data_IF_630029191617
#
_entry.id   IF_630029191617
#
_cell.length_a   1.000
_cell.length_b   1.000
_cell.length_c   1.000
_cell.angle_alpha   90.00
_cell.angle_beta   90.00
_cell.angle_gamma   90.00
#
_symmetry.space_group_name_H-M   'P 1'
#
loop_
_entity.id
_entity.type
_entity.pdbx_description
1 polymer ?
#
# COMPACT_ATOMS: atom_id res chain seq x y z
N UNK A 1 -4.61 -1.91 16.97
CA UNK A 1 -5.60 -1.80 15.62
C UNK A 1 -5.66 -3.24 15.31
N UNK A 2 -7.00 -3.59 15.39
CA UNK A 2 -7.80 -4.84 14.44
C UNK A 2 -8.96 -4.14 13.56
N UNK A 3 -8.41 -4.80 11.95
CA UNK A 3 -8.79 -4.61 11.02
C UNK A 3 -10.42 -5.62 11.41
N UNK A 4 -11.64 -4.85 10.73
CA UNK A 4 -13.09 -5.79 10.60
C UNK A 4 -12.75 -6.65 9.37
N UNK A 5 -12.28 -8.00 9.66
CA UNK A 5 -12.53 -8.86 8.24
C UNK A 5 -13.66 -8.52 7.75
N UNK A 6 -13.34 -8.57 6.06
CA UNK A 6 -14.07 -8.64 5.28
C UNK A 6 -14.67 -10.20 4.82
N UNK A 7 -15.68 -10.93 5.60
CA UNK A 7 -15.84 -11.66 5.25
C UNK A 7 -16.62 -12.21 3.09
N UNK A 8 -17.00 -10.96 2.85
CA UNK A 8 -17.61 -10.51 1.03
C UNK A 8 -16.41 -10.82 0.33
N UNK A 9 -15.14 -10.12 0.54
CA UNK A 9 -14.04 -9.51 -0.47
C UNK A 9 -12.92 -10.46 0.20
N UNK A 10 -12.96 -11.86 1.13
CA UNK A 10 -11.73 -12.01 1.12
C UNK A 10 -10.65 -11.40 1.63
N UNK A 11 -10.58 -10.25 2.40
CA UNK A 11 -9.30 -9.58 2.68
C UNK A 11 -8.04 -9.50 3.52
N UNK A 12 -7.71 -10.67 3.85
CA UNK A 12 -6.79 -10.99 5.18
C UNK A 12 -5.40 -10.33 4.13
N UNK A 13 -4.86 -10.97 3.18
CA UNK A 13 -4.13 -10.23 2.25
C UNK A 13 -3.61 -8.43 2.44
N UNK A 14 -4.92 -7.88 2.11
CA UNK A 14 -4.86 -6.06 2.17
C UNK A 14 -4.64 -6.18 3.96
N UNK A 15 -5.17 -6.81 4.41
CA UNK A 15 -5.15 -6.50 6.20
C UNK A 15 -4.19 -6.71 6.89
N UNK A 16 -3.55 -7.67 6.51
CA UNK A 16 -2.22 -7.99 6.85
C UNK A 16 -0.84 -6.60 6.14
N UNK A 17 -1.26 -6.51 5.20
CA UNK A 17 -0.43 -5.34 4.66
C UNK A 17 -0.67 -3.98 4.73
N UNK A 18 -1.63 -3.82 5.28
CA UNK A 18 -2.51 -2.08 6.07
C UNK A 18 -2.10 -2.21 7.75
N UNK A 19 -2.50 -3.15 8.12
CA UNK A 19 -1.88 -3.27 9.67
C UNK A 19 -0.04 -2.72 9.50
N UNK A 20 0.66 -3.69 9.18
CA UNK A 20 2.28 -3.49 9.18
C UNK A 20 2.76 -2.25 8.75
N UNK A 21 2.15 -1.17 7.13
CA UNK A 21 2.08 -0.56 7.26
C UNK A 21 1.65 1.23 7.67
N UNK A 22 0.45 0.51 8.41
CA UNK A 22 -0.34 1.72 9.37
C UNK A 22 0.75 1.84 11.01
N UNK A 23 1.58 0.73 11.27
CA UNK A 23 2.31 0.54 12.33
C UNK A 23 3.28 1.79 11.96
N UNK A 24 4.06 1.02 10.86
CA UNK A 24 5.25 2.11 10.52
C UNK A 24 5.06 3.49 10.33
N UNK A 25 3.95 3.65 9.88
CA UNK A 25 3.50 5.33 9.18
C UNK A 25 3.20 6.20 10.77
N UNK A 26 2.63 5.26 11.74
CA UNK A 26 2.21 6.29 12.84
C UNK A 26 3.67 6.20 13.93
N UNK A 27 4.35 5.44 13.87
CA UNK A 27 5.68 5.86 14.58
C UNK A 27 6.18 6.83 13.58
N UNK A 28 6.18 7.37 12.51
CA UNK A 28 6.93 8.64 12.11
C UNK A 28 5.90 9.04 11.07
N UNK A 29 4.81 10.01 11.35
CA UNK A 29 3.51 10.04 9.97
C UNK A 29 4.14 11.38 8.96
N UNK A 30 5.10 12.22 9.28
CA UNK A 30 5.80 13.04 8.79
C UNK A 30 6.62 12.35 7.82
N UNK A 31 7.83 11.39 8.18
CA UNK A 31 8.43 10.93 7.78
C UNK A 31 8.19 9.77 6.57
N UNK A 32 7.13 8.65 7.29
CA UNK A 32 6.73 7.85 6.39
C UNK A 32 5.72 8.14 5.37
N UNK A 33 4.56 9.46 5.33
CA UNK A 33 3.56 10.18 4.35
C UNK A 33 4.98 10.53 3.37
N UNK A 34 5.99 11.24 3.31
CA UNK A 34 7.48 11.09 2.42
C UNK A 34 7.76 10.36 2.12
N UNK A 35 7.82 9.29 2.86
CA UNK A 35 8.50 8.14 1.65
C UNK A 35 7.44 7.25 1.34
N UNK A 36 6.44 7.14 1.61
CA UNK A 36 5.35 6.35 0.94
C UNK A 36 4.70 7.11 -0.21
N UNK A 37 4.78 8.33 -0.24
CA UNK A 37 4.98 9.28 -1.41
C UNK A 37 6.06 9.09 -2.81
N UNK A 38 6.92 8.68 -2.20
CA UNK A 38 8.07 8.97 -3.23
C UNK A 38 8.41 7.64 -3.54
N UNK A 39 7.25 6.37 -3.38
CA UNK A 39 7.48 5.19 -3.75
C UNK A 39 7.07 5.03 -5.16
N UNK A 40 5.42 4.71 -4.95
CA UNK A 40 4.64 4.75 -6.49
C UNK A 40 3.10 5.20 -5.54
N UNK A 41 2.08 5.68 -6.63
CA UNK A 41 0.97 6.19 -6.27
C UNK A 41 0.13 5.02 -5.65
N UNK A 42 0.30 4.08 -5.69
CA UNK A 42 -0.59 3.22 -4.28
C UNK A 42 0.09 3.48 -3.24
N UNK A 43 1.31 3.46 -2.44
CA UNK A 43 1.76 4.18 -1.31
C UNK A 43 1.61 5.33 -1.00
N UNK A 44 1.35 5.95 -1.70
CA UNK A 44 0.94 7.75 -1.44
C UNK A 44 -0.40 7.91 -1.41
N UNK A 45 -1.47 7.10 -2.05
CA UNK A 45 -2.23 6.83 -1.61
C UNK A 45 -3.04 6.71 -0.31
N UNK A 46 -2.14 5.56 -0.14
CA UNK A 46 -2.35 4.59 1.38
C UNK A 46 -2.04 5.91 2.89
N UNK A 47 -1.04 6.30 2.29
CA UNK A 47 -0.41 7.68 2.86
C UNK A 47 -1.40 8.47 3.63
N UNK A 48 -1.81 8.84 1.90
CA UNK A 48 -3.28 10.38 2.11
C UNK A 48 -4.64 9.07 3.40
N UNK A 49 -4.80 8.10 2.80
CA UNK A 49 -5.66 7.43 3.60
C UNK A 49 -5.56 7.58 5.37
N UNK A 50 -4.17 7.36 5.49
CA UNK A 50 -3.87 7.07 6.87
C UNK A 50 -3.59 8.83 7.43
N UNK A 51 -3.77 9.92 6.74
CA UNK A 51 -3.97 10.95 7.20
C UNK A 51 -5.37 10.73 7.53
N UNK A 52 -6.01 10.82 7.02
CA UNK A 52 -7.56 10.64 7.11
C UNK A 52 -8.22 9.99 7.79
N UNK A 53 -7.58 9.12 8.43
CA UNK A 53 -8.17 8.29 9.36
C UNK A 53 -7.50 9.11 10.95
N UNK A 54 -6.53 8.97 10.82
CA UNK A 54 -5.94 9.79 11.93
C UNK A 54 -6.91 11.82 12.36
N UNK A 55 -8.03 12.16 10.64
CA UNK A 55 -8.58 13.21 11.11
C UNK A 55 -9.56 12.86 11.46
N UNK A 56 -10.26 11.36 11.72
CA UNK A 56 -10.95 10.98 11.17
C UNK A 56 -12.34 10.81 10.74
N UNK A 57 -12.00 11.08 9.16
CA UNK A 57 -12.59 11.51 8.32
C UNK A 57 -12.88 9.72 7.08
N UNK A 58 -12.14 8.79 7.29
CA UNK A 58 -12.29 7.78 6.63
C UNK A 58 -11.84 6.45 7.61
N UNK A 59 -12.30 5.45 7.39
CA UNK A 59 -11.91 3.97 8.32
C UNK A 59 -10.63 3.44 7.19
N UNK A 60 -10.08 2.57 8.47
CA UNK A 60 -9.04 1.52 7.55
C UNK A 60 -9.34 0.59 6.45
N UNK A 61 -11.05 0.46 6.53
CA UNK A 61 -11.39 -0.52 5.81
C UNK A 61 -11.83 0.03 4.29
N UNK A 62 -12.21 1.69 4.55
CA UNK A 62 -12.30 2.42 2.98
C UNK A 62 -10.58 2.32 3.00
N UNK A 63 -9.75 2.93 3.24
CA UNK A 63 -8.37 2.62 2.60
C UNK A 63 -7.74 1.72 1.94
N UNK A 64 -8.52 0.02 2.77
CA UNK A 64 -8.46 -1.22 1.84
C UNK A 64 -9.28 -1.45 0.42
N UNK A 65 -10.61 -0.76 0.68
CA UNK A 65 -11.13 -0.95 -0.32
C UNK A 65 -10.71 -0.08 -1.70
N UNK A 66 -10.31 1.36 -1.13
CA UNK A 66 -9.40 2.24 -2.14
C UNK A 66 -8.27 1.77 -2.78
N UNK A 67 -7.43 1.19 -2.28
CA UNK A 67 -6.13 -0.03 -2.71
C UNK A 67 -6.79 -1.34 -3.58
N UNK A 68 -7.94 -1.76 -3.31
CA UNK A 68 -8.02 -3.04 -3.89
C UNK A 68 -8.50 -2.24 -4.99
N UNK A 69 -9.71 -1.17 -4.94
CA UNK A 69 -9.89 -0.80 -6.01
C UNK A 69 -8.88 -0.22 -7.31
N UNK A 70 -7.84 0.21 -6.96
CA UNK A 70 -6.57 0.73 -8.08
C UNK A 70 -6.17 -0.71 -8.53
N UNK A 71 -5.76 -1.46 -7.39
CA UNK A 71 -5.19 -2.26 -7.96
C UNK A 71 -5.92 -3.19 -8.89
N UNK A 72 -7.19 -3.44 -8.53
CA UNK A 72 -8.39 -4.44 -9.95
C UNK A 72 -8.62 -3.47 -11.10
N UNK A 73 -8.40 -2.24 -10.80
CA UNK A 73 -8.51 -1.55 -12.57
C UNK A 73 -7.23 -1.07 -12.91
N UNK A 74 -6.18 -1.33 -12.51
CA UNK A 74 -4.70 -1.10 -12.77
C UNK A 74 -4.40 -2.52 -13.57
N UNK A 75 -4.59 -4.13 -13.01
CA UNK A 75 -4.00 -5.27 -13.26
C UNK A 75 -4.97 -5.95 -13.39
N UNK A 76 -6.04 -5.95 -12.94
CA UNK A 76 -7.54 -6.93 -13.40
C UNK A 76 -7.98 -7.66 -12.40
N UNK A 77 -9.35 -8.23 -12.37
CA UNK A 77 -9.57 -9.37 -11.22
C UNK A 77 -9.29 -10.49 -11.29
N UNK A 78 -8.36 -10.83 -11.96
CA UNK A 78 -8.01 -12.26 -12.08
C UNK A 78 -6.87 -12.35 -10.92
N UNK A 79 -6.44 -11.01 -10.90
CA UNK A 79 -4.61 -10.51 -10.16
C UNK A 79 -5.66 -9.84 -8.53
N UNK A 80 -6.30 -9.06 -8.79
CA UNK A 80 -7.21 -8.51 -7.58
C UNK A 80 -8.37 -8.57 -7.17
N UNK A 81 -8.87 -9.41 -7.31
CA UNK A 81 -10.54 -10.13 -7.09
C UNK A 81 -11.31 -8.89 -6.55
N UNK A 82 -12.46 -9.26 -6.66
CA UNK A 82 -13.52 -8.78 -5.24
C UNK A 82 -13.77 -10.29 -5.14
N UNK A 83 -15.00 -10.81 -4.00
CA UNK A 83 -15.32 -11.44 -3.86
C UNK A 83 -14.93 -12.71 -3.02
N UNK A 84 -15.36 -13.88 -2.68
CA UNK A 84 -14.74 -15.16 -1.55
C UNK A 84 -13.37 -15.73 -2.23
N UNK A 85 -12.74 -14.77 -3.61
CA UNK A 85 -11.27 -15.28 -4.04
C UNK A 85 -10.61 -14.26 -3.31
N UNK A 86 -9.28 -15.15 -2.50
CA UNK A 86 -8.47 -14.43 -1.98
C UNK A 86 -7.47 -13.60 -3.09
N UNK A 87 -6.12 -12.71 -2.91
CA UNK A 87 -5.40 -11.92 -3.30
C UNK A 87 -4.32 -12.69 -2.64
N UNK A 88 -2.93 -13.23 -3.56
CA UNK A 88 -2.13 -13.29 -3.39
C UNK A 88 -0.91 -12.50 -2.84
N UNK A 89 -0.80 -12.49 -1.51
CA UNK A 89 0.06 -11.88 -0.77
C UNK A 89 1.17 -10.85 -1.58
N UNK A 90 1.94 -12.45 -2.45
CA UNK A 90 3.23 -12.00 -2.78
C UNK A 90 3.65 -11.17 -3.57
N UNK A 91 2.18 -11.25 -5.21
CA UNK A 91 1.67 -10.17 -6.04
C UNK A 91 1.16 -9.19 -5.44
N UNK A 92 0.49 -8.77 -4.12
CA UNK A 92 0.39 -7.50 -3.86
C UNK A 92 1.23 -6.53 -3.15
N UNK A 93 2.19 -7.28 -2.74
CA UNK A 93 3.68 -7.14 -2.02
C UNK A 93 4.05 -6.26 -3.13
N UNK A 94 4.67 -7.23 -4.44
CA UNK A 94 5.37 -6.97 -5.66
C UNK A 94 4.85 -5.64 -6.21
N UNK A 95 3.26 -5.32 -6.15
CA UNK A 95 2.84 -3.94 -7.11
C UNK A 95 3.04 -2.92 -5.74
N UNK A 96 2.84 -3.00 -4.57
CA UNK A 96 2.57 -2.25 -3.44
C UNK A 96 4.03 -1.75 -3.40
N UNK A 97 4.81 -2.54 -3.65
CA UNK A 97 6.37 -2.02 -3.02
C UNK A 97 7.58 -1.75 -4.32
N UNK A 98 6.88 -1.67 -5.73
CA UNK A 98 7.67 -2.10 -6.26
C UNK A 98 8.00 -0.56 -6.49
N UNK A 99 8.71 0.28 -6.87
CA UNK A 99 9.23 1.89 -6.94
C UNK A 99 8.80 1.76 -8.42
N UNK A 100 7.61 3.15 -8.95
CA UNK A 100 6.98 3.70 -10.26
C UNK A 100 8.90 4.34 -10.85
N UNK A 101 9.52 4.72 -9.27
CA UNK A 101 11.09 5.85 -10.11
C UNK A 101 11.79 4.24 -10.77
N UNK A 102 12.30 4.48 -12.18
CA UNK A 102 13.83 3.37 -12.08
C UNK A 102 14.64 4.15 -11.23
N UNK A 103 15.43 3.27 -10.25
CA UNK A 103 16.28 4.23 -9.21
C UNK A 103 17.27 4.93 -10.38
N UNK A 104 17.60 6.25 -10.23
CA UNK A 104 18.33 6.82 -11.00
C UNK A 104 19.62 6.46 -10.05
N UNK A 105 20.41 4.75 -10.62
CA UNK A 105 21.29 4.85 -10.30
C UNK A 105 22.73 5.66 -10.37
N UNK A 106 22.70 6.51 -9.16
CA UNK A 106 23.89 7.38 -8.80
C UNK A 106 25.37 6.22 -8.55
N UNK A 107 25.47 6.08 -10.03
CA UNK A 107 27.20 5.37 -10.06
C UNK A 107 28.17 6.35 -10.08
N UNK A 108 28.37 6.53 -8.25
CA UNK A 108 29.17 7.21 -8.22
C UNK A 108 30.39 6.32 -8.78
N UNK A 109 31.07 6.88 -9.69
CA UNK A 109 32.14 6.25 -10.40
C UNK A 109 33.56 6.88 -9.42
N UNK A 110 33.93 6.19 -8.56
CA UNK A 110 35.55 6.08 -7.89
C UNK A 110 36.61 6.80 -9.11
N UNK A 111 36.87 7.86 -9.55
CA UNK A 111 37.54 8.01 -10.45
C UNK A 111 39.30 8.24 -9.81
N UNK A 112 39.40 7.41 -8.53
CA UNK A 112 40.57 7.33 -7.92
C UNK A 112 40.46 6.16 -7.15
N UNK A 113 41.05 5.02 -7.54
CA UNK A 113 41.15 4.40 -6.77
C UNK A 113 42.64 3.80 -6.25
#
# INVERSE_FOLDING_TARGET
IGLIWDHKNYSCAYEALLSILLDIWLYNPQKWTSNFKGCNRYLNAVAQGFKEITGKKKTIENVRHDLRNQLNTDFGSENFPYGPVGTNLGLLLSKCMSDDIVPTSRHVICNQC
#
